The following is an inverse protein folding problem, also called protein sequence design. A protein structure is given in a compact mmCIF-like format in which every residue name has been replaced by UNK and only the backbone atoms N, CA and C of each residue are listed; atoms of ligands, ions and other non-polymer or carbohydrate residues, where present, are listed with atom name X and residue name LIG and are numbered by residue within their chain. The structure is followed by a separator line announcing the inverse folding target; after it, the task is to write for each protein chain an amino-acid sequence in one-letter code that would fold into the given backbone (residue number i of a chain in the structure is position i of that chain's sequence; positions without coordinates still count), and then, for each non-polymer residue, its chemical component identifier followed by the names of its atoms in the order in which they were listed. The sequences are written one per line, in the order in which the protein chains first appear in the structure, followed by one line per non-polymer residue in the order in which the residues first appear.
data_IF_127617445380
#
_entry.id   IF_127617445380
#
_cell.length_a   1.000
_cell.length_b   1.000
_cell.length_c   1.000
_cell.angle_alpha   90.00
_cell.angle_beta   90.00
_cell.angle_gamma   90.00
#
_symmetry.space_group_name_H-M   'P 1'
#
loop_
_entity.id
_entity.type
_entity.pdbx_description
1 polymer ?
#
# COMPACT_ATOMS: atom_id res chain seq x y z
N UNK A 1 -22.89 5.50 -8.73
CA UNK A 1 -23.10 6.42 -8.17
C UNK A 1 -23.95 7.79 -8.75
N UNK A 2 -23.10 8.02 -10.16
CA UNK A 2 -23.67 9.06 -11.18
C UNK A 2 -24.89 9.92 -11.22
N UNK A 3 -26.00 8.81 -10.60
CA UNK A 3 -27.49 8.92 -10.58
C UNK A 3 -27.51 9.40 -9.12
N UNK A 4 -27.00 8.93 -8.18
CA UNK A 4 -27.48 9.15 -6.54
C UNK A 4 -25.89 8.23 -5.95
N UNK A 5 -25.22 9.68 -4.90
CA UNK A 5 -24.19 9.38 -4.59
C UNK A 5 -24.25 9.06 -3.42
N UNK A 6 -25.27 9.49 -2.28
CA UNK A 6 -25.94 8.90 -1.41
C UNK A 6 -26.33 7.52 -1.46
N UNK A 7 -26.27 6.64 -2.42
CA UNK A 7 -27.00 5.12 -2.19
C UNK A 7 -25.75 4.64 -1.48
N UNK A 8 -26.26 4.24 -0.20
CA UNK A 8 -25.54 3.88 0.72
C UNK A 8 -25.39 1.84 0.28
N UNK A 9 -26.83 1.44 0.08
CA UNK A 9 -27.34 0.09 -0.28
C UNK A 9 -26.02 -0.30 -2.03
N UNK A 10 -25.58 0.55 -2.51
CA UNK A 10 -24.55 0.61 -3.98
C UNK A 10 -23.48 0.38 -3.58
N UNK A 11 -22.96 1.68 -2.52
CA UNK A 11 -21.45 1.40 -1.78
C UNK A 11 -21.53 -0.13 -0.90
N UNK A 12 -22.20 -0.47 -0.21
CA UNK A 12 -22.24 -1.52 0.06
C UNK A 12 -21.88 -2.43 -0.61
N UNK A 13 -22.73 -3.17 -1.47
CA UNK A 13 -22.98 -3.95 -2.59
C UNK A 13 -21.77 -4.10 -3.44
N UNK A 14 -21.13 -3.02 -3.59
CA UNK A 14 -19.80 -2.66 -3.95
C UNK A 14 -18.33 -3.22 -3.78
N UNK A 15 -18.64 -2.96 -2.31
CA UNK A 15 -17.37 -3.03 -1.27
C UNK A 15 -17.68 -4.62 -1.57
N UNK A 16 -18.90 -5.19 -1.42
CA UNK A 16 -18.68 -6.80 -0.91
C UNK A 16 -17.82 -7.68 -2.96
N UNK A 17 -18.50 -6.78 -3.68
CA UNK A 17 -17.90 -7.10 -5.01
C UNK A 17 -16.02 -7.24 -4.76
N UNK A 18 -15.73 -5.95 -4.43
CA UNK A 18 -14.32 -5.56 -3.92
C UNK A 18 -13.82 -6.93 -3.10
N UNK A 19 -14.28 -6.80 -1.57
CA UNK A 19 -13.98 -8.06 -1.22
C UNK A 19 -14.06 -9.72 -1.79
N UNK A 20 -14.97 -9.78 -2.49
CA UNK A 20 -14.94 -11.06 -3.78
C UNK A 20 -13.76 -11.38 -3.99
N UNK A 21 -13.32 -10.04 -5.00
CA UNK A 21 -12.12 -9.99 -5.65
C UNK A 21 -11.28 -9.77 -5.36
N UNK A 22 -10.45 -10.06 -3.83
CA UNK A 22 -9.66 -9.28 -3.11
C UNK A 22 -9.26 -8.05 -3.38
N UNK A 23 -9.94 -7.16 -3.53
CA UNK A 23 -9.96 -5.29 -3.93
C UNK A 23 -9.81 -4.78 -2.89
N UNK A 24 -9.19 -5.21 -2.09
CA UNK A 24 -9.26 -4.68 -0.33
C UNK A 24 -9.56 -2.86 -0.29
N UNK A 25 -7.98 -2.86 -0.57
CA UNK A 25 -8.21 -1.10 -0.86
C UNK A 25 -9.22 -0.23 -1.55
N UNK A 26 -10.06 -0.77 -2.92
CA UNK A 26 -11.82 -0.04 -3.21
C UNK A 26 -12.81 -0.50 -2.21
N UNK A 27 -12.46 -1.64 -1.95
CA UNK A 27 -13.38 -2.18 -0.61
C UNK A 27 -13.25 -1.28 0.57
N UNK A 28 -12.19 -0.39 0.78
CA UNK A 28 -11.99 0.48 2.31
C UNK A 28 -12.61 1.23 1.83
N UNK A 29 -12.48 2.01 0.60
CA UNK A 29 -12.80 3.24 0.00
C UNK A 29 -14.25 3.23 0.39
N UNK A 30 -14.91 2.37 -0.22
CA UNK A 30 -16.39 2.35 -0.25
C UNK A 30 -17.37 2.01 1.29
N UNK A 31 -16.45 1.44 1.80
CA UNK A 31 -16.62 1.12 3.61
C UNK A 31 -16.98 2.48 4.06
N UNK A 32 -15.74 3.36 3.80
CA UNK A 32 -15.06 5.22 4.20
C UNK A 32 -16.52 5.61 3.87
N UNK A 33 -16.75 5.77 2.57
CA UNK A 33 -17.63 6.61 2.63
C UNK A 33 -19.09 6.16 2.72
N UNK A 34 -19.26 4.69 3.06
CA UNK A 34 -20.75 4.15 3.23
C UNK A 34 -20.84 4.51 4.86
N UNK A 35 -19.69 4.67 5.79
CA UNK A 35 -19.24 5.29 6.98
C UNK A 35 -19.69 6.78 7.47
N UNK A 36 -19.00 7.68 6.14
CA UNK A 36 -19.40 8.69 6.37
C UNK A 36 -21.39 9.06 5.92
N UNK A 37 -22.02 8.60 5.15
CA UNK A 37 -23.42 8.81 4.73
C UNK A 37 -23.99 8.06 5.71
N UNK A 38 -23.69 7.07 6.43
CA UNK A 38 -24.41 6.62 6.93
C UNK A 38 -23.67 5.91 8.57
N UNK A 39 -23.79 6.37 9.48
CA UNK A 39 -22.64 6.53 10.96
C UNK A 39 -23.14 5.10 11.65
N UNK A 40 -24.55 5.02 11.54
CA UNK A 40 -25.00 3.37 12.47
C UNK A 40 -24.73 2.32 11.71
N UNK A 41 -23.95 2.36 10.47
CA UNK A 41 -23.70 1.03 9.94
C UNK A 41 -22.84 0.54 10.86
N UNK A 42 -21.54 0.89 11.02
CA UNK A 42 -20.33 0.96 11.79
C UNK A 42 -20.73 0.68 13.29
N UNK A 43 -21.40 0.74 13.74
CA UNK A 43 -22.24 0.81 15.42
C UNK A 43 -22.24 -1.06 15.42
N UNK A 44 -22.83 -1.76 14.57
CA UNK A 44 -22.82 -3.02 14.76
C UNK A 44 -21.17 -3.58 15.16
N UNK A 45 -21.36 -4.70 16.14
CA UNK A 45 -19.94 -4.95 16.03
C UNK A 45 -19.51 -5.85 15.02
N UNK A 46 -20.55 -7.09 14.44
CA UNK A 46 -20.06 -7.28 12.81
C UNK A 46 -19.52 -6.69 11.93
N UNK A 47 -20.15 -5.43 11.60
CA UNK A 47 -19.81 -4.08 10.46
C UNK A 47 -18.58 -3.32 11.18
N UNK A 48 -18.26 -3.34 12.53
CA UNK A 48 -17.34 -3.60 12.85
C UNK A 48 -15.90 -3.99 12.58
N UNK A 49 -16.32 -5.31 12.92
CA UNK A 49 -15.22 -6.63 12.98
C UNK A 49 -14.74 -6.55 11.52
N UNK A 50 -15.47 -6.68 10.64
CA UNK A 50 -15.57 -6.55 9.49
C UNK A 50 -14.65 -5.43 8.30
N UNK A 51 -15.01 -4.66 8.41
CA UNK A 51 -13.68 -3.30 8.95
C UNK A 51 -12.70 -3.06 9.09
N UNK A 52 -12.43 -3.32 10.36
CA UNK A 52 -11.15 -3.71 10.44
C UNK A 52 -10.74 -4.92 10.22
N UNK A 53 -11.06 -6.01 9.26
CA UNK A 53 -10.55 -6.99 8.81
C UNK A 53 -9.88 -6.44 7.72
N UNK A 54 -10.86 -5.76 6.60
CA UNK A 54 -10.36 -5.23 5.41
C UNK A 54 -9.40 -3.80 5.43
N UNK A 55 -8.86 -3.33 6.39
CA UNK A 55 -8.31 -2.25 6.94
C UNK A 55 -6.97 -3.12 6.95
N UNK A 56 -7.30 -3.67 7.88
CA UNK A 56 -5.76 -4.88 7.90
C UNK A 56 -5.38 -5.71 6.59
N UNK A 57 -6.35 -5.89 5.76
CA UNK A 57 -5.99 -6.60 4.43
C UNK A 57 -5.47 -5.86 3.51
N UNK A 58 -5.69 -4.43 3.75
CA UNK A 58 -5.73 -3.44 2.66
C UNK A 58 -3.90 -3.13 2.98
N UNK A 59 -3.58 -2.57 3.57
CA UNK A 59 -2.45 -2.66 4.62
C UNK A 59 -1.21 -3.71 3.98
N UNK A 60 -1.47 -4.74 3.81
CA UNK A 60 -1.04 -5.81 3.82
C UNK A 60 -0.75 -6.07 2.62
N UNK A 61 -2.03 -5.62 1.64
CA UNK A 61 -1.46 -5.66 -0.04
C UNK A 61 -0.92 -4.78 -0.16
N UNK A 62 -0.78 -3.37 0.45
CA UNK A 62 -0.19 -1.96 -0.33
C UNK A 62 1.23 -2.17 0.50
N UNK A 63 1.70 -3.12 2.07
CA UNK A 63 3.24 -3.36 1.88
C UNK A 63 3.22 -4.29 1.32
N UNK A 64 3.28 -5.22 0.50
CA UNK A 64 3.34 -6.35 0.04
C UNK A 64 3.63 -5.61 -2.00
N UNK A 65 2.82 -5.12 -2.08
CA UNK A 65 2.75 -4.22 -3.14
C UNK A 65 3.66 -3.44 -3.49
N UNK A 66 4.19 -2.40 -2.42
CA UNK A 66 5.44 -1.33 -2.02
C UNK A 66 6.69 -2.59 -2.06
N UNK A 67 6.82 -3.53 -1.39
CA UNK A 67 8.11 -4.40 -1.51
C UNK A 67 8.11 -5.00 -2.46
N UNK A 68 7.98 -5.45 -3.46
CA UNK A 68 7.56 -5.55 -4.88
C UNK A 68 8.12 -4.52 -6.21
N UNK A 69 7.37 -3.77 -5.41
CA UNK A 69 8.00 -2.33 -6.28
C UNK A 69 9.37 -2.03 -5.99
N UNK A 70 10.18 -1.93 -4.66
CA UNK A 70 10.92 -1.40 -3.88
C UNK A 70 12.13 -2.61 -4.91
N UNK A 71 11.88 -3.72 -5.00
CA UNK A 71 12.98 -4.77 -5.14
C UNK A 71 13.00 -4.46 -6.82
N UNK A 72 11.79 -4.36 -7.64
CA UNK A 72 11.67 -4.15 -8.93
C UNK A 72 12.34 -2.88 -9.43
N UNK A 73 12.17 -1.94 -8.61
CA UNK A 73 13.20 -0.40 -8.95
C UNK A 73 14.44 -0.54 -8.58
N UNK A 74 15.13 -1.67 -7.47
CA UNK A 74 16.15 -1.90 -7.38
C UNK A 74 17.18 -2.89 -8.73
N UNK A 75 15.82 -3.71 -9.27
CA UNK A 75 16.31 -4.70 -10.23
C UNK A 75 16.42 -3.78 -11.62
N UNK A 76 15.37 -2.43 -11.58
CA UNK A 76 16.04 -1.52 -13.03
C UNK A 76 17.15 -1.29 -11.98
N UNK A 77 17.73 -0.54 -11.46
CA UNK A 77 18.95 0.52 -10.92
C UNK A 77 19.98 -0.71 -11.32
N UNK A 78 20.21 -1.80 -10.86
CA UNK A 78 21.06 -2.77 -10.98
C UNK A 78 21.16 -3.35 -12.99
N UNK A 79 20.35 -3.25 -13.68
CA UNK A 79 20.14 -3.23 -14.96
C UNK A 79 20.92 -2.19 -15.52
N UNK A 80 20.40 -1.02 -15.08
CA UNK A 80 21.71 0.37 -15.42
C UNK A 80 22.63 0.23 -15.32
N UNK A 81 23.22 0.31 -13.93
CA UNK A 81 24.24 0.16 -13.43
C UNK A 81 25.21 -1.02 -13.93
N UNK A 82 24.68 -2.21 -14.07
CA UNK A 82 25.18 -3.46 -14.53
C UNK A 82 25.64 -3.38 -16.04
N UNK A 83 25.12 -2.57 -16.82
CA UNK A 83 25.31 -2.34 -18.02
C UNK A 83 27.03 -1.40 -18.36
N UNK A 84 26.92 -0.74 -17.02
CA UNK A 84 28.73 0.03 -17.61
C UNK A 84 29.23 -0.51 -16.29
N UNK A 85 29.15 -2.24 -15.65
CA UNK A 85 29.63 -2.83 -14.53
C UNK A 85 30.06 -2.87 -13.36
N UNK A 86 28.46 -1.86 -13.18
CA UNK A 86 28.35 -1.40 -11.42
C UNK A 86 27.30 -2.46 -10.61
N UNK A 87 27.03 -2.23 -9.87
CA UNK A 87 25.75 -2.77 -9.07
C UNK A 87 25.81 -1.81 -8.02
N UNK A 88 24.35 -1.63 -7.27
CA UNK A 88 23.97 -0.99 -5.94
C UNK A 88 25.00 -1.41 -4.88
N UNK A 89 24.88 -2.65 -4.95
CA UNK A 89 26.32 -2.79 -3.81
C UNK A 89 27.01 -2.10 -3.91
N UNK A 90 27.84 -1.95 -4.94
CA UNK A 90 28.94 -1.02 -5.19
C UNK A 90 29.59 -0.04 -4.30
N UNK A 91 28.07 0.44 -3.64
CA UNK A 91 27.93 1.83 -2.98
C UNK A 91 28.30 1.64 -1.83
N UNK A 92 29.16 1.41 -0.77
CA UNK A 92 28.95 1.56 1.01
C UNK A 92 28.83 3.09 1.45
N UNK A 93 27.84 2.91 1.56
CA UNK A 93 28.09 4.23 2.44
C UNK A 93 28.27 4.07 3.42
N UNK A 94 29.22 4.50 4.27
CA UNK A 94 30.60 4.86 5.57
C UNK A 94 29.98 6.34 6.14
N UNK A 95 29.12 5.61 7.27
CA UNK A 95 28.94 7.10 8.19
C UNK A 95 30.20 7.35 9.34
N UNK A 96 30.69 8.15 9.62
CA UNK A 96 31.96 8.64 10.35
C UNK A 96 31.45 9.06 11.40
N UNK A 97 31.47 8.18 12.58
CA UNK A 97 31.50 8.14 13.87
C UNK A 97 31.45 9.60 14.61
N UNK A 98 32.23 10.27 14.48
CA UNK A 98 32.75 11.63 14.60
C UNK A 98 32.21 13.05 14.29
N UNK A 99 31.69 12.58 12.90
CA UNK A 99 31.32 14.33 12.04
C UNK A 99 28.95 14.23 12.06
N UNK A 100 29.16 12.70 12.31
CA UNK A 100 27.60 12.39 11.53
C UNK A 100 27.39 12.56 10.29
N UNK A 101 28.52 12.96 9.29
CA UNK A 101 28.60 12.80 7.79
C UNK A 101 28.95 11.42 6.89
N UNK A 102 28.00 11.46 6.29
CA UNK A 102 27.61 10.22 4.92
C UNK A 102 28.79 10.33 4.03
N UNK A 103 29.60 9.16 4.13
CA UNK A 103 30.29 9.30 2.78
C UNK A 103 29.98 8.44 1.99
N UNK A 104 29.95 8.11 0.92
CA UNK A 104 29.72 6.98 -0.20
C UNK A 104 31.18 6.56 -0.84
N UNK A 105 31.32 5.36 -0.50
CA UNK A 105 32.48 4.64 -0.80
C UNK A 105 32.08 3.53 -1.78
N UNK A 106 32.85 3.86 -3.22
CA UNK A 106 32.70 2.84 -4.22
C UNK A 106 33.51 1.58 -3.80
N UNK A 107 33.42 0.56 -3.65
CA UNK A 107 33.99 -1.21 -3.86
C UNK A 107 34.03 -2.28 -4.92
N UNK A 108 34.75 -2.27 -5.47
CA UNK A 108 34.74 -2.98 -7.24
C UNK A 108 35.31 -4.62 -6.58
#
# INVERSE_FOLDING_TARGET
LELDPSYTKVLLRRANAYEETEKYSQCKEDLDKLQELDPSWIKTPANRSRYGKIEKAAEEQFEREKAEMVDKLKDLGNTVLGKFGLSTDNFKCVKDPSTGSYSISFQQ
#
